data_IF_627104418295
#
_entry.id   IF_627104418295
#
_cell.length_a   1.000
_cell.length_b   1.000
_cell.length_c   1.000
_cell.angle_alpha   90.00
_cell.angle_beta   90.00
_cell.angle_gamma   90.00
#
_symmetry.space_group_name_H-M   'P 1'
#
loop_
_entity.id
_entity.type
_entity.pdbx_description
1 polymer ?
#
# COMPACT_ATOMS: atom_id res chain seq x y z
N UNK A 1 64.32 -20.23 16.78
CA UNK A 1 63.30 -19.11 16.46
C UNK A 1 62.27 -19.12 14.83
N UNK A 2 61.69 -20.08 14.85
CA UNK A 2 60.92 -19.50 13.40
C UNK A 2 60.40 -18.87 13.27
N UNK A 3 60.83 -18.07 12.22
CA UNK A 3 60.27 -16.90 11.36
C UNK A 3 59.09 -17.10 11.14
N UNK A 4 57.46 -16.98 11.78
CA UNK A 4 55.95 -17.39 10.99
C UNK A 4 56.30 -16.67 9.71
N UNK A 5 56.12 -16.69 8.60
CA UNK A 5 56.03 -16.17 7.36
C UNK A 5 54.50 -16.29 7.39
N UNK A 6 53.63 -15.20 7.75
CA UNK A 6 52.16 -14.85 6.82
C UNK A 6 52.18 -14.91 5.83
N UNK A 7 51.83 -15.47 4.52
CA UNK A 7 51.40 -15.48 3.97
C UNK A 7 50.94 -14.22 3.36
N UNK A 8 51.25 -13.00 3.10
CA UNK A 8 50.31 -11.92 2.38
C UNK A 8 49.39 -12.36 1.62
N UNK A 9 49.13 -13.11 1.16
CA UNK A 9 48.36 -13.81 0.17
C UNK A 9 46.99 -14.31 1.01
N UNK A 10 47.20 -14.99 2.30
CA UNK A 10 45.67 -15.15 2.98
C UNK A 10 45.48 -13.85 3.66
N UNK A 11 46.22 -13.02 4.00
CA UNK A 11 45.34 -11.91 4.18
C UNK A 11 44.51 -10.90 3.36
N UNK A 12 45.12 -10.86 1.86
CA UNK A 12 44.43 -10.20 0.93
C UNK A 12 43.06 -11.11 0.81
N UNK A 13 43.08 -12.29 1.34
CA UNK A 13 41.99 -13.20 0.67
C UNK A 13 40.91 -13.27 1.81
N UNK A 14 41.20 -12.83 3.41
CA UNK A 14 40.16 -12.37 4.09
C UNK A 14 39.75 -11.15 3.93
N UNK A 15 39.91 -10.28 3.51
CA UNK A 15 39.22 -8.63 2.98
C UNK A 15 37.79 -9.04 2.34
N UNK A 16 37.99 -9.78 0.95
CA UNK A 16 36.81 -9.98 0.52
C UNK A 16 35.81 -10.68 1.03
N UNK A 17 35.75 -11.08 2.49
CA UNK A 17 34.48 -11.70 3.09
C UNK A 17 33.87 -10.64 4.13
N UNK A 18 33.96 -9.79 3.69
CA UNK A 18 33.41 -8.92 4.28
C UNK A 18 32.24 -8.11 3.80
N UNK A 19 31.23 -9.01 3.57
CA UNK A 19 29.60 -8.78 2.26
C UNK A 19 29.64 -7.98 4.00
N UNK A 20 29.55 -6.43 4.12
CA UNK A 20 28.46 -6.29 4.67
C UNK A 20 27.72 -6.00 3.90
N UNK A 21 26.25 -6.59 4.49
CA UNK A 21 24.63 -6.22 4.36
C UNK A 21 24.64 -4.63 4.80
N UNK A 22 24.78 -3.84 3.84
CA UNK A 22 24.06 -2.54 4.17
C UNK A 22 22.61 -2.78 3.93
N UNK A 23 22.00 -3.28 5.30
CA UNK A 23 20.74 -2.87 5.74
C UNK A 23 20.39 -1.59 5.45
N UNK A 24 19.39 -1.44 4.44
CA UNK A 24 19.17 -0.07 4.07
C UNK A 24 17.70 0.02 4.86
N UNK A 25 18.14 0.52 6.92
CA UNK A 25 17.00 0.91 7.73
C UNK A 25 16.46 2.12 6.64
N UNK A 26 15.21 1.50 6.24
CA UNK A 26 13.95 2.71 5.96
C UNK A 26 13.20 3.32 7.34
N UNK A 27 14.32 4.59 7.18
CA UNK A 27 13.79 5.52 8.49
C UNK A 27 12.73 5.64 8.63
N UNK A 28 11.74 5.75 9.26
CA UNK A 28 10.04 5.62 9.15
C UNK A 28 9.98 6.93 9.30
N UNK A 29 9.81 7.68 8.86
CA UNK A 29 9.63 9.50 8.79
C UNK A 29 8.65 9.90 8.74
N UNK A 30 7.58 10.84 9.31
CA UNK A 30 6.78 11.40 9.46
C UNK A 30 6.86 12.31 8.07
N UNK A 31 5.64 12.60 7.35
CA UNK A 31 6.04 12.52 6.24
C UNK A 31 4.74 14.14 6.00
N UNK A 32 3.54 13.89 6.42
CA UNK A 32 2.52 14.55 6.66
C UNK A 32 1.60 14.28 7.33
N UNK A 33 1.02 15.42 8.07
CA UNK A 33 -0.03 15.22 9.06
C UNK A 33 -1.45 15.83 8.12
N UNK A 34 -2.39 15.17 8.91
CA UNK A 34 -3.43 15.03 8.07
C UNK A 34 -4.87 15.22 9.96
N UNK A 35 -4.78 15.87 10.03
CA UNK A 35 -5.80 16.08 11.42
C UNK A 35 -4.79 15.66 12.90
N UNK A 36 -5.27 14.23 13.01
CA UNK A 36 -4.74 13.38 14.36
C UNK A 36 -3.97 12.09 13.98
N UNK A 37 -4.32 12.27 12.29
CA UNK A 37 -3.16 10.72 11.74
C UNK A 37 -2.31 11.21 11.01
N UNK A 38 -1.24 10.54 11.04
CA UNK A 38 0.40 10.49 10.38
C UNK A 38 0.20 9.52 9.25
N UNK A 39 0.98 10.18 7.79
CA UNK A 39 1.71 9.77 7.22
C UNK A 39 2.76 9.13 6.90
N UNK A 40 3.64 8.35 6.87
CA UNK A 40 5.23 8.23 7.32
C UNK A 40 5.32 7.95 5.55
N UNK A 41 6.88 7.77 5.34
CA UNK A 41 7.93 7.56 4.14
C UNK A 41 7.39 6.03 4.00
N UNK A 42 7.16 5.10 4.81
CA UNK A 42 6.58 3.42 5.10
C UNK A 42 5.60 3.59 4.00
N UNK A 43 4.39 4.18 4.23
CA UNK A 43 2.80 4.15 3.81
C UNK A 43 3.11 4.82 2.79
N UNK A 44 3.91 5.55 2.12
CA UNK A 44 3.16 6.24 1.19
C UNK A 44 4.46 5.16 -0.28
N UNK A 45 5.29 4.51 0.27
CA UNK A 45 6.41 3.59 -0.14
C UNK A 45 5.07 2.73 -0.19
N UNK A 46 4.53 2.18 0.65
CA UNK A 46 3.78 0.67 0.24
C UNK A 46 2.78 1.27 -0.31
N UNK A 47 1.79 2.31 -0.83
CA UNK A 47 1.33 3.32 -1.51
C UNK A 47 1.31 2.63 -2.85
N UNK A 48 2.60 3.52 -3.26
CA UNK A 48 3.48 3.37 -4.31
C UNK A 48 3.66 1.93 -4.97
N UNK A 49 4.43 1.14 -4.60
CA UNK A 49 4.67 -0.48 -4.82
C UNK A 49 2.93 -1.16 -4.91
N UNK A 50 2.51 -0.61 -4.21
CA UNK A 50 1.03 -1.23 -4.21
C UNK A 50 -0.20 -1.05 -5.51
N UNK A 51 -0.12 0.47 -6.11
CA UNK A 51 -0.16 0.98 -6.92
C UNK A 51 0.49 0.26 -8.53
N UNK A 52 1.39 0.43 -8.19
CA UNK A 52 2.29 -0.09 -9.45
C UNK A 52 2.17 -1.22 -10.19
N UNK A 53 1.86 -2.67 -9.01
CA UNK A 53 1.42 -3.75 -8.59
C UNK A 53 0.19 -3.82 -9.51
N UNK A 54 -0.95 -3.00 -8.73
CA UNK A 54 -1.97 -3.57 -9.09
C UNK A 54 -2.21 -3.07 -10.90
N UNK A 55 -1.57 -2.28 -11.54
CA UNK A 55 -1.65 -1.32 -12.56
C UNK A 55 -0.85 -2.40 -13.49
N UNK A 56 -0.01 -3.83 -13.24
CA UNK A 56 1.04 -4.17 -13.75
C UNK A 56 1.98 -3.35 -14.45
N UNK A 57 2.72 -2.48 -13.89
CA UNK A 57 3.53 -1.60 -13.74
C UNK A 57 4.76 -2.14 -13.45
N UNK A 58 6.07 -1.84 -14.25
CA UNK A 58 7.34 -2.65 -13.46
C UNK A 58 7.74 -1.28 -12.37
N UNK A 59 8.53 -1.88 -11.18
CA UNK A 59 8.67 -1.22 -9.80
C UNK A 59 10.59 -0.79 -10.70
N UNK A 60 10.03 0.47 -11.22
CA UNK A 60 11.69 1.44 -11.85
C UNK A 60 11.63 2.65 -10.60
N UNK A 61 12.72 3.30 -10.82
CA UNK A 61 12.55 4.44 -9.90
C UNK A 61 12.06 5.45 -10.73
N UNK A 62 11.98 5.85 -11.97
CA UNK A 62 11.46 6.57 -12.78
C UNK A 62 9.15 6.03 -12.40
N UNK A 63 9.11 5.34 -12.40
CA UNK A 63 7.83 4.78 -12.31
C UNK A 63 7.79 5.26 -10.36
N UNK A 64 8.68 5.28 -10.10
CA UNK A 64 8.38 5.44 -8.22
C UNK A 64 8.19 6.80 -7.92
N UNK A 65 9.34 7.26 -8.81
CA UNK A 65 9.18 9.13 -8.69
C UNK A 65 8.00 9.66 -9.56
N UNK A 66 7.31 9.11 -10.81
CA UNK A 66 6.47 9.70 -11.02
C UNK A 66 4.76 9.21 -10.03
N UNK A 67 4.92 7.88 -9.03
CA UNK A 67 4.01 8.06 -8.35
C UNK A 67 3.35 8.50 -7.22
N UNK A 68 4.90 9.62 -6.88
CA UNK A 68 5.00 9.63 -4.91
C UNK A 68 3.89 10.95 -4.90
N UNK A 69 3.64 12.01 -5.94
CA UNK A 69 2.89 12.49 -5.86
C UNK A 69 1.24 12.36 -5.88
N UNK A 70 0.97 11.28 -7.04
CA UNK A 70 -0.55 10.54 -6.50
C UNK A 70 -0.68 9.77 -4.85
N UNK A 71 0.87 9.02 -4.55
CA UNK A 71 0.47 8.17 -3.60
C UNK A 71 0.10 9.03 -2.62
N UNK A 72 0.65 10.34 -2.09
CA UNK A 72 0.80 11.26 -1.05
C UNK A 72 -0.38 11.78 -0.61
N UNK A 73 -1.59 11.88 -2.37
CA UNK A 73 -2.98 12.08 -2.54
C UNK A 73 -3.40 11.50 -1.96
N UNK A 74 -3.48 10.08 -2.37
CA UNK A 74 -3.76 9.24 -2.33
C UNK A 74 -4.35 8.92 -0.56
N UNK A 75 -3.08 9.06 0.17
CA UNK A 75 -3.17 8.55 1.57
C UNK A 75 -3.96 9.64 2.30
N UNK A 76 -3.70 11.40 1.93
CA UNK A 76 -4.37 12.17 2.52
C UNK A 76 -5.68 11.93 2.16
N UNK A 77 -6.32 11.63 1.09
CA UNK A 77 -7.87 11.11 0.69
C UNK A 77 -8.64 10.41 2.01
N UNK A 78 -7.82 9.14 1.88
CA UNK A 78 -8.17 8.23 2.55
C UNK A 78 -8.35 8.69 4.42
N UNK A 79 -7.25 9.39 4.92
CA UNK A 79 -7.24 9.90 5.89
C UNK A 79 -8.05 10.77 5.97
N UNK A 80 -8.62 11.64 5.41
CA UNK A 80 -9.88 12.66 5.26
C UNK A 80 -11.30 11.74 5.20
N UNK A 81 -11.58 10.36 4.45
CA UNK A 81 -12.34 10.00 4.40
C UNK A 81 -12.55 9.29 5.61
N UNK A 82 -11.56 8.25 6.15
CA UNK A 82 -11.61 7.78 7.62
C UNK A 82 -12.10 9.15 8.78
N UNK A 83 -11.62 10.01 8.90
CA UNK A 83 -12.11 11.04 9.88
C UNK A 83 -13.82 11.34 9.81
N UNK A 84 -14.33 11.41 8.75
CA UNK A 84 -15.68 11.95 8.21
C UNK A 84 -16.43 10.53 8.50
N UNK A 85 -15.86 8.89 7.86
CA UNK A 85 -16.78 7.97 8.12
C UNK A 85 -16.84 7.88 10.09
N UNK A 86 -15.37 8.14 10.73
CA UNK A 86 -15.50 8.32 12.25
C UNK A 86 -16.74 9.31 12.88
N UNK A 87 -16.49 10.26 12.55
CA UNK A 87 -17.54 11.42 12.61
C UNK A 87 -19.00 11.13 12.38
N UNK A 88 -19.35 10.31 11.79
CA UNK A 88 -21.00 10.18 11.29
C UNK A 88 -20.79 8.62 11.83
N UNK A 89 -20.13 7.68 12.56
CA UNK A 89 -20.36 6.69 13.15
C UNK A 89 -20.55 5.51 12.13
N UNK A 90 -20.40 5.74 10.95
CA UNK A 90 -20.35 4.47 9.62
C UNK A 90 -19.47 3.43 10.33
N UNK A 91 -20.19 2.15 10.67
CA UNK A 91 -19.55 0.90 10.93
C UNK A 91 -19.77 -0.30 10.72
N UNK A 92 -20.40 -0.65 8.92
CA UNK A 92 -21.13 -1.30 8.50
C UNK A 92 -20.94 -1.47 6.72
N UNK A 93 -20.71 -1.75 6.41
CA UNK A 93 -20.32 -1.82 4.73
C UNK A 93 -20.50 -3.71 4.29
N UNK A 94 -20.73 -3.74 3.15
CA UNK A 94 -21.46 -5.27 2.21
C UNK A 94 -20.23 -5.89 2.22
N UNK A 95 -19.66 -7.13 3.13
CA UNK A 95 -18.76 -7.93 2.95
C UNK A 95 -18.42 -8.15 1.94
N UNK A 96 -19.71 -9.02 1.30
CA UNK A 96 -19.27 -9.30 -0.08
C UNK A 96 -18.65 -8.61 -1.13
N UNK A 97 -19.08 -7.11 -0.80
CA UNK A 97 -18.39 -6.34 -2.10
C UNK A 97 -16.92 -6.32 -1.68
N UNK A 98 -16.11 -6.42 -0.64
CA UNK A 98 -15.20 -6.47 -0.31
C UNK A 98 -14.65 -8.02 -0.66
N UNK A 99 -15.14 -8.95 -0.43
CA UNK A 99 -14.99 -10.21 -1.01
C UNK A 99 -14.54 -10.34 -2.30
N UNK A 100 -15.85 -9.95 -3.12
CA UNK A 100 -15.51 -10.03 -4.73
C UNK A 100 -14.44 -9.06 -5.38
N UNK A 101 -13.88 -8.01 -4.34
CA UNK A 101 -12.72 -7.09 -4.90
C UNK A 101 -11.69 -7.77 -5.02
N UNK A 102 -11.46 -8.78 -3.67
CA UNK A 102 -10.33 -9.17 -3.49
C UNK A 102 -10.41 -10.62 -4.35
N UNK A 103 -11.18 -11.46 -4.98
CA UNK A 103 -11.47 -12.09 -5.67
C UNK A 103 -10.84 -11.74 -7.06
N UNK A 104 -11.59 -11.09 -7.71
CA UNK A 104 -11.53 -9.83 -8.66
C UNK A 104 -10.04 -9.33 -8.91
N UNK A 105 -9.29 -9.16 -8.21
CA UNK A 105 -7.97 -8.86 -8.42
C UNK A 105 -7.01 -10.03 -8.26
N UNK A 106 -7.48 -11.13 -7.39
CA UNK A 106 -6.80 -11.87 -7.66
C UNK A 106 -6.75 -12.84 -9.10
N UNK A 107 -7.51 -12.43 -9.70
CA UNK A 107 -7.86 -12.96 -11.24
C UNK A 107 -7.25 -11.92 -11.93
N UNK A 108 -6.91 -11.17 -11.80
CA UNK A 108 -6.33 -10.81 -12.28
C UNK A 108 -4.76 -11.03 -12.79
N UNK A 109 -4.24 -11.25 -11.52
CA UNK A 109 -2.93 -11.87 -11.25
C UNK A 109 -3.09 -13.56 -11.65
N UNK A 110 -3.82 -14.13 -12.28
CA UNK A 110 -4.58 -15.73 -12.36
C UNK A 110 -4.13 -16.81 -11.21
N UNK A 111 -4.43 -15.52 -9.97
CA UNK A 111 -4.31 -16.89 -8.48
C UNK A 111 -5.46 -16.61 -7.55
N UNK A 112 -5.65 -17.19 -6.57
CA UNK A 112 -6.34 -17.34 -5.42
C UNK A 112 -6.29 -16.36 -4.54
N UNK A 113 -7.18 -16.39 -3.48
CA UNK A 113 -6.86 -15.27 -2.35
C UNK A 113 -5.39 -15.53 -1.87
N UNK A 114 -5.12 -16.57 -1.44
CA UNK A 114 -3.64 -17.32 -0.63
C UNK A 114 -2.80 -16.61 -1.86
N UNK A 115 -2.39 -16.45 -3.05
CA UNK A 115 -1.81 -16.74 -3.55
C UNK A 115 -1.67 -15.27 -3.91
N UNK A 116 -2.77 -14.56 -4.07
CA UNK A 116 -2.40 -12.73 -3.84
C UNK A 116 -1.56 -12.23 -2.69
N UNK A 117 -2.43 -12.93 -1.57
CA UNK A 117 -0.86 -12.61 -0.46
C UNK A 117 0.40 -13.16 -0.34
N UNK A 118 0.37 -13.88 -0.94
CA UNK A 118 2.17 -14.09 -1.46
C UNK A 118 2.85 -13.37 -2.61
N UNK A 119 1.88 -12.42 -3.48
CA UNK A 119 2.13 -11.82 -4.22
C UNK A 119 2.62 -10.36 -3.57
N UNK A 120 1.95 -10.07 -2.55
CA UNK A 120 2.36 -9.34 -1.75
C UNK A 120 3.32 -9.28 -1.00
N UNK A 121 3.65 -10.46 -0.18
CA UNK A 121 4.36 -10.40 0.60
C UNK A 121 5.88 -10.61 -0.38
N UNK A 122 6.00 -10.95 -1.54
CA UNK A 122 7.30 -11.53 -2.15
C UNK A 122 7.83 -10.04 -3.18
N UNK A 123 6.44 -8.92 -3.14
CA UNK A 123 6.99 -7.35 -3.03
C UNK A 123 7.14 -6.26 -2.14
N UNK A 124 7.23 -7.33 -0.74
CA UNK A 124 6.98 -6.85 0.58
C UNK A 124 5.97 -5.58 0.95
N UNK A 125 5.06 -5.91 0.42
CA UNK A 125 4.00 -4.89 0.32
C UNK A 125 2.56 -5.37 1.37
N UNK A 126 2.52 -4.09 2.44
CA UNK A 126 1.24 -4.56 3.89
C UNK A 126 0.04 -5.14 3.06
N UNK A 127 -0.52 -6.25 2.91
CA UNK A 127 -1.85 -6.74 2.58
C UNK A 127 -2.66 -5.99 3.49
N UNK A 128 -2.66 -6.14 4.60
CA UNK A 128 -3.80 -5.12 5.42
C UNK A 128 -4.18 -4.05 4.86
N UNK A 129 -3.06 -3.27 5.02
CA UNK A 129 -3.21 -1.50 4.48
C UNK A 129 -3.75 -1.82 2.73
N UNK A 130 -3.62 -2.52 2.16
CA UNK A 130 -4.40 -2.93 0.79
C UNK A 130 -5.63 -2.82 1.02
N UNK A 131 -6.23 -4.27 1.72
CA UNK A 131 -7.57 -4.57 2.55
C UNK A 131 -8.15 -3.42 3.18
N UNK A 132 -7.53 -2.96 4.47
CA UNK A 132 -8.44 -1.18 4.64
C UNK A 132 -8.58 -0.38 4.12
N UNK A 133 -7.97 0.03 2.81
CA UNK A 133 -7.73 1.23 1.75
C UNK A 133 -9.26 0.73 0.66
N UNK A 134 -9.24 -0.26 0.55
CA UNK A 134 -10.71 -0.65 0.29
C UNK A 134 -12.13 -0.67 1.07
N UNK A 135 -11.77 -1.17 2.12
CA UNK A 135 -12.85 -1.15 2.90
C UNK A 135 -13.26 0.35 3.45
N UNK A 136 -11.89 1.47 3.54
CA UNK A 136 -12.20 2.98 3.53
C UNK A 136 -13.18 3.40 2.37
N UNK A 137 -13.49 2.76 1.02
CA UNK A 137 -14.09 3.04 -0.01
C UNK A 137 -15.40 2.20 0.37
N UNK A 138 -15.65 1.37 0.59
CA UNK A 138 -16.86 1.11 0.90
C UNK A 138 -17.41 1.95 2.17
N UNK A 139 -16.72 1.73 3.23
CA UNK A 139 -17.61 2.62 3.90
C UNK A 139 -18.13 4.21 3.61
N UNK A 140 -16.83 4.92 2.62
CA UNK A 140 -17.21 5.98 2.49
C UNK A 140 -18.64 6.03 1.54
N UNK A 141 -18.79 5.08 1.04
CA UNK A 141 -19.59 4.65 -0.13
C UNK A 141 -21.03 4.26 0.94
N UNK A 142 -20.93 3.67 1.67
CA UNK A 142 -22.11 3.98 2.51
C UNK A 142 -22.43 4.95 3.24
N UNK A 143 -21.29 6.08 3.84
CA UNK A 143 -21.65 7.10 4.50
C UNK A 143 -22.40 7.92 3.27
N UNK A 144 -21.94 8.23 1.77
CA UNK A 144 -22.47 9.08 1.00
C UNK A 144 -23.43 8.30 0.93
N UNK A 145 -24.22 7.35 0.64
CA UNK A 145 -25.52 6.88 0.62
C UNK A 145 -26.36 7.24 1.45
N UNK A 146 -26.09 7.21 2.24
CA UNK A 146 -27.08 7.65 3.89
C UNK A 146 -27.07 9.03 3.92
N UNK A 147 -26.27 9.78 3.58
CA UNK A 147 -26.44 11.42 3.52
C UNK A 147 -27.21 11.33 2.31
N UNK A 148 -27.00 11.10 1.06
CA UNK A 148 -28.19 11.40 -0.31
C UNK A 148 -28.87 10.76 -0.69
N UNK A 149 -29.22 9.65 0.08
CA UNK A 149 -30.38 8.73 -0.56
C UNK A 149 -31.52 9.51 -0.74
N UNK A 150 -31.77 10.35 0.20
CA UNK A 150 -33.20 10.99 0.39
C UNK A 150 -33.39 12.12 -0.80
N UNK A 151 -32.11 12.70 -1.16
CA UNK A 151 -31.99 14.28 -2.12
C UNK A 151 -31.67 13.95 -3.38
N UNK A 152 -31.86 12.78 -3.57
CA UNK A 152 -31.61 12.13 -5.42
C UNK A 152 -33.05 11.69 -5.79
N UNK A 153 -34.36 13.00 -6.32
CA UNK A 153 -34.82 12.07 -6.75
C UNK A 153 -35.34 12.05 -8.57
N UNK A 154 -35.27 11.04 -8.55
CA UNK A 154 -34.89 10.28 -9.57
C UNK A 154 -36.50 10.25 -10.60
N UNK A 155 -36.73 11.42 -10.94
CA UNK A 155 -37.51 11.96 -12.38
C UNK A 155 -37.51 10.77 -13.51
N UNK A 156 -38.54 9.40 -13.40
CA UNK A 156 -37.97 8.59 -14.30
C UNK A 156 -38.82 8.74 -15.62
N UNK A 157 -39.40 10.10 -15.48
CA UNK A 157 -40.10 10.84 -16.97
C UNK A 157 -38.43 10.97 -17.91
N UNK A 158 -37.18 11.22 -17.71
CA UNK A 158 -36.52 11.98 -18.33
C UNK A 158 -35.34 10.69 -18.69
N UNK A 159 -36.03 9.30 -18.60
CA UNK A 159 -35.24 7.95 -18.48
C UNK A 159 -35.37 7.38 -19.91
N UNK A 160 -37.09 8.30 -20.66
CA UNK A 160 -37.41 7.18 -21.66
C UNK A 160 -37.08 7.87 -23.35
#
# INVERSE_FOLDING_TARGET
MRKIQINFSILFFLIFFIDSELKSQINNIIVVKVGNSLITSVDIQNEIITNLLLNRQNITQKNIDNSKNFAVKSLINKKIKRMEINKYEVTSYNKEDLNNYILLTAKKFAVNKNGLKEIFKKNNINYDSFINKYETELLWNTLIYSIYKNQVNINIIDVE
#
